data_IF_000871884710
#
_entry.id   IF_000871884710
#
_cell.length_a   1.000
_cell.length_b   1.000
_cell.length_c   1.000
_cell.angle_alpha   90.00
_cell.angle_beta   90.00
_cell.angle_gamma   90.00
#
_symmetry.space_group_name_H-M   'P 1'
#
loop_
_entity.id
_entity.type
_entity.pdbx_description
1 polymer ?
#
# COMPACT_ATOMS: atom_id res chain seq x y z
N UNK A 1 -13.46 -55.84 -4.38
CA UNK A 1 -12.36 -55.45 -3.86
C UNK A 1 -12.24 -53.62 -5.03
N UNK A 2 -13.48 -53.99 -5.84
CA UNK A 2 -13.57 -52.59 -6.96
C UNK A 2 -13.74 -51.61 -5.78
N UNK A 3 -14.97 -51.64 -4.56
CA UNK A 3 -15.34 -50.23 -4.38
C UNK A 3 -13.92 -49.25 -3.61
N UNK A 4 -13.20 -50.33 -2.52
CA UNK A 4 -12.55 -49.33 -2.19
C UNK A 4 -11.73 -48.52 -2.57
N UNK A 5 -11.25 -49.36 -4.31
CA UNK A 5 -10.17 -48.64 -5.23
C UNK A 5 -11.07 -47.45 -5.64
N UNK A 6 -12.09 -47.45 -5.88
CA UNK A 6 -13.07 -46.45 -6.15
C UNK A 6 -13.35 -45.00 -5.59
N UNK A 7 -13.48 -45.09 -3.79
CA UNK A 7 -13.57 -44.85 -2.94
C UNK A 7 -12.40 -43.64 -2.73
N UNK A 8 -11.26 -44.86 -2.73
CA UNK A 8 -10.12 -43.66 -2.89
C UNK A 8 -9.64 -42.95 -3.85
N UNK A 9 -10.20 -43.06 -4.92
CA UNK A 9 -10.17 -42.48 -6.07
C UNK A 9 -10.51 -40.79 -6.29
N UNK A 10 -11.72 -41.36 -5.63
CA UNK A 10 -12.94 -40.15 -5.26
C UNK A 10 -12.21 -38.86 -4.57
N UNK A 11 -11.31 -39.85 -3.05
CA UNK A 11 -11.18 -39.02 -1.63
C UNK A 11 -9.50 -38.15 -2.18
N UNK A 12 -8.94 -38.81 -3.28
CA UNK A 12 -7.76 -37.85 -3.86
C UNK A 12 -8.06 -37.28 -4.62
N UNK A 13 -9.56 -37.40 -5.72
CA UNK A 13 -9.93 -36.32 -6.47
C UNK A 13 -10.70 -34.69 -6.08
N UNK A 14 -11.43 -35.09 -4.65
CA UNK A 14 -11.82 -34.15 -3.98
C UNK A 14 -10.74 -33.26 -2.93
N UNK A 15 -9.73 -34.23 -2.70
CA UNK A 15 -8.71 -33.43 -1.68
C UNK A 15 -7.87 -32.42 -2.54
N UNK A 16 -7.44 -32.96 -4.19
CA UNK A 16 -7.22 -32.16 -5.28
C UNK A 16 -7.40 -30.63 -5.71
N UNK A 17 -9.14 -31.13 -5.50
CA UNK A 17 -9.66 -29.92 -5.50
C UNK A 17 -9.59 -28.65 -4.87
N UNK A 18 -9.47 -29.54 -3.28
CA UNK A 18 -9.73 -28.35 -2.39
C UNK A 18 -8.19 -27.49 -2.05
N UNK A 19 -7.65 -28.25 -2.47
CA UNK A 19 -5.75 -27.10 -2.66
C UNK A 19 -6.04 -26.38 -3.73
N UNK A 20 -6.64 -26.45 -4.72
CA UNK A 20 -6.18 -25.19 -5.73
C UNK A 20 -6.62 -24.17 -6.15
N UNK A 21 -7.04 -24.00 -4.92
CA UNK A 21 -7.48 -22.40 -4.76
C UNK A 21 -6.76 -21.25 -3.25
N UNK A 22 -5.58 -22.35 -2.73
CA UNK A 22 -4.89 -21.80 -2.02
C UNK A 22 -3.88 -20.33 -2.14
N UNK A 23 -4.30 -19.30 -2.62
CA UNK A 23 -3.37 -18.23 -2.71
C UNK A 23 -2.37 -18.05 -1.76
N UNK A 24 -0.91 -18.29 -2.36
CA UNK A 24 0.26 -18.10 -1.38
C UNK A 24 0.43 -16.38 -0.75
N UNK A 25 -0.66 -16.76 0.87
CA UNK A 25 -0.14 -15.81 1.10
C UNK A 25 1.14 -14.82 1.51
N UNK A 26 1.55 -14.49 1.43
CA UNK A 26 3.75 -13.62 1.50
C UNK A 26 3.16 -13.15 2.94
N UNK A 27 3.27 -13.71 3.99
CA UNK A 27 3.89 -13.16 5.48
C UNK A 27 4.64 -12.05 5.32
N UNK A 28 4.35 -10.69 5.71
CA UNK A 28 5.70 -9.54 5.53
C UNK A 28 6.35 -9.55 6.70
N UNK A 29 7.41 -10.32 6.33
CA UNK A 29 8.00 -10.10 7.47
C UNK A 29 8.96 -8.82 7.46
N UNK A 30 10.15 -9.11 8.16
CA UNK A 30 11.70 -7.97 8.11
C UNK A 30 12.16 -8.34 6.85
N UNK A 31 12.53 -9.31 6.59
CA UNK A 31 13.13 -9.52 5.47
C UNK A 31 12.68 -9.31 4.10
N UNK A 32 10.81 -9.27 3.69
CA UNK A 32 10.54 -8.71 2.58
C UNK A 32 10.49 -7.53 3.05
N UNK A 33 10.29 -6.72 4.36
CA UNK A 33 10.44 -5.23 4.04
C UNK A 33 12.18 -4.80 3.68
N UNK A 34 13.06 -5.81 4.17
CA UNK A 34 14.28 -5.14 3.51
C UNK A 34 14.16 -5.43 2.12
N UNK A 35 13.43 -6.33 1.24
CA UNK A 35 13.70 -6.16 -0.04
C UNK A 35 12.81 -5.17 -0.61
N UNK A 36 11.71 -4.44 -0.42
CA UNK A 36 10.94 -3.86 -1.08
C UNK A 36 12.08 -2.39 -0.40
N UNK A 37 12.39 -2.56 0.58
CA UNK A 37 12.85 -0.70 0.92
C UNK A 37 14.51 -0.68 0.01
N UNK A 38 15.16 -1.82 -0.20
CA UNK A 38 15.92 -1.74 -1.15
C UNK A 38 16.43 -0.97 -2.52
N UNK A 39 14.84 -1.46 -3.05
CA UNK A 39 14.65 -0.83 -4.08
C UNK A 39 13.99 0.52 -4.16
N UNK A 40 13.42 1.27 -3.25
CA UNK A 40 13.59 2.97 -3.00
C UNK A 40 14.52 3.50 -3.12
N UNK A 41 14.48 4.81 -3.47
CA UNK A 41 15.12 5.94 -3.74
C UNK A 41 16.21 6.04 -2.31
N UNK A 42 15.26 6.17 -0.85
CA UNK A 42 16.22 6.06 0.00
C UNK A 42 15.49 5.38 0.90
N UNK A 43 16.10 3.55 0.80
CA UNK A 43 16.19 2.79 1.77
C UNK A 43 15.76 2.65 2.76
N UNK A 44 16.87 3.47 3.93
CA UNK A 44 16.80 3.87 5.18
C UNK A 44 14.92 4.62 5.64
N UNK A 45 14.78 6.07 4.86
CA UNK A 45 13.59 6.01 5.39
C UNK A 45 12.77 5.32 5.10
N UNK A 46 12.39 4.42 3.88
CA UNK A 46 11.28 3.46 3.63
C UNK A 46 10.98 2.22 4.62
N UNK A 47 12.41 1.90 5.42
CA UNK A 47 12.67 1.11 6.34
C UNK A 47 11.56 1.64 8.12
N UNK A 48 11.95 3.13 8.19
CA UNK A 48 11.78 3.89 9.17
C UNK A 48 10.05 4.20 9.13
N UNK A 49 9.48 4.24 7.65
CA UNK A 49 8.20 4.59 7.34
C UNK A 49 7.81 3.10 7.96
N UNK A 50 7.95 1.89 7.50
CA UNK A 50 7.19 0.55 7.23
C UNK A 50 7.36 -0.04 8.87
N UNK A 51 8.12 0.36 9.13
CA UNK A 51 8.61 -0.59 10.47
C UNK A 51 8.05 0.44 11.86
N UNK A 52 7.72 2.06 11.46
CA UNK A 52 6.82 2.24 12.61
C UNK A 52 5.54 2.48 12.54
N UNK A 53 4.89 1.62 11.27
CA UNK A 53 2.97 1.21 11.14
C UNK A 53 3.55 -0.06 11.78
N UNK A 54 2.62 -0.51 12.89
CA UNK A 54 2.23 -1.70 13.43
C UNK A 54 1.22 -2.90 12.42
N UNK A 55 0.73 -2.53 11.81
CA UNK A 55 -0.19 -3.23 10.56
C UNK A 55 0.83 -3.53 9.69
N UNK A 56 1.82 -3.02 9.32
CA UNK A 56 3.32 -3.54 8.77
C UNK A 56 3.22 -5.26 8.87
N UNK A 57 3.54 -5.91 10.46
CA UNK A 57 3.44 -6.63 10.62
C UNK A 57 2.32 -8.22 10.17
N UNK A 58 0.96 -7.42 9.95
CA UNK A 58 -0.33 -8.43 9.58
C UNK A 58 -0.71 -8.15 8.69
N UNK A 59 0.01 -7.01 7.32
CA UNK A 59 -0.90 -6.80 6.09
C UNK A 59 0.17 -7.72 5.54
N UNK A 60 -1.03 -7.77 3.81
CA UNK A 60 -0.31 -8.55 3.21
C UNK A 60 0.49 -7.28 2.19
N UNK A 61 1.25 -8.13 0.96
CA UNK A 61 2.25 -6.86 0.35
C UNK A 61 0.85 -5.76 -0.57
N UNK A 62 -0.49 -5.77 -0.42
CA UNK A 62 -1.68 -5.18 -0.78
C UNK A 62 -1.73 -4.04 0.56
N UNK A 63 -1.97 -4.72 1.88
CA UNK A 63 -2.08 -3.38 2.93
C UNK A 63 -0.94 -2.81 3.37
N UNK A 64 0.47 -3.86 2.43
CA UNK A 64 1.38 -2.32 2.68
C UNK A 64 2.03 -1.52 1.32
N UNK A 65 1.02 -1.64 0.13
CA UNK A 65 0.96 -0.82 -0.52
C UNK A 65 -0.01 0.58 0.35
N UNK A 66 -1.25 0.13 0.97
CA UNK A 66 -2.20 1.19 1.43
C UNK A 66 -1.52 2.12 2.35
N UNK A 67 -0.78 0.87 3.38
CA UNK A 67 -0.31 1.87 4.38
C UNK A 67 1.06 2.59 3.83
N UNK A 68 1.65 2.47 2.88
CA UNK A 68 2.70 3.36 2.25
C UNK A 68 1.77 4.62 1.57
N UNK A 69 0.44 4.75 0.74
CA UNK A 69 -0.17 5.77 0.16
C UNK A 69 -0.71 6.36 1.60
N UNK A 70 -1.08 6.00 3.06
CA UNK A 70 -1.66 6.74 3.66
C UNK A 70 -0.77 7.54 3.99
N UNK A 71 0.71 6.87 4.43
CA UNK A 71 1.57 7.92 4.85
C UNK A 71 2.01 8.37 4.17
N UNK A 72 2.34 8.50 2.82
CA UNK A 72 2.12 9.36 1.97
C UNK A 72 1.44 10.62 2.24
N UNK A 73 -0.02 10.43 2.35
CA UNK A 73 -0.88 11.47 2.23
C UNK A 73 -0.77 11.85 3.35
N UNK A 74 -0.78 11.63 4.51
CA UNK A 74 -0.18 12.34 5.97
C UNK A 74 0.86 13.34 6.06
N UNK A 75 1.99 12.81 5.25
CA UNK A 75 2.75 13.62 5.26
C UNK A 75 2.66 14.76 4.19
N UNK A 76 2.08 14.64 2.97
CA UNK A 76 1.85 15.80 1.92
C UNK A 76 0.42 16.69 2.72
N UNK A 77 -0.69 16.08 3.64
CA UNK A 77 -1.48 17.45 4.18
C UNK A 77 -0.91 17.71 4.85
N UNK A 78 0.34 17.28 5.83
CA UNK A 78 0.99 18.17 6.89
C UNK A 78 1.74 19.59 6.31
N UNK A 79 2.60 18.80 5.67
CA UNK A 79 3.64 20.07 4.81
C UNK A 79 2.76 20.59 3.92
N UNK A 80 1.36 20.07 3.44
CA UNK A 80 0.59 21.18 2.67
C UNK A 80 0.03 22.16 3.97
N UNK A 81 -0.42 22.38 4.91
CA UNK A 81 -0.80 22.90 6.33
C UNK A 81 0.34 23.94 6.89
N UNK A 82 1.55 23.36 6.68
CA UNK A 82 2.53 24.54 7.11
C UNK A 82 3.01 25.10 6.29
N UNK A 83 3.47 24.57 4.63
CA UNK A 83 3.42 26.06 3.80
C UNK A 83 2.32 26.87 3.58
N UNK A 84 1.49 26.43 3.62
CA UNK A 84 -0.10 27.59 4.17
C UNK A 84 0.07 28.59 5.01
N UNK A 85 0.08 27.73 6.05
CA UNK A 85 0.86 28.75 7.27
C UNK A 85 1.74 29.52 7.30
N UNK A 86 3.18 29.27 6.43
CA UNK A 86 4.13 29.84 6.10
C UNK A 86 3.56 30.94 4.98
N UNK A 87 2.96 30.93 4.05
CA UNK A 87 2.99 31.44 3.10
C UNK A 87 2.08 33.08 3.77
N UNK A 88 0.64 32.35 4.67
CA UNK A 88 -0.02 33.63 5.47
C UNK A 88 0.60 34.21 6.33
N UNK A 89 2.12 34.07 6.52
CA UNK A 89 3.05 34.77 7.94
C UNK A 89 4.13 35.31 6.74
N UNK A 90 3.88 35.22 5.87
CA UNK A 90 5.06 35.73 4.47
C UNK A 90 5.04 37.23 4.17
N UNK A 91 5.94 38.23 5.05
CA UNK A 91 5.95 39.84 4.24
C UNK A 91 6.83 39.73 3.22
N UNK A 92 7.44 38.82 3.05
CA UNK A 92 8.17 39.52 1.75
C UNK A 92 7.61 38.66 0.45
N UNK A 93 7.72 39.32 -0.48
CA UNK A 93 6.54 39.11 -1.82
C UNK A 93 6.82 37.89 -2.36
N UNK A 94 8.18 38.02 -2.64
CA UNK A 94 8.87 36.47 -3.17
C UNK A 94 8.65 35.67 -2.46
N UNK A 95 9.49 35.11 -1.08
CA UNK A 95 9.24 34.49 -0.18
C UNK A 95 7.59 34.13 -0.74
N UNK A 96 6.01 34.93 -0.31
CA UNK A 96 5.02 34.33 -0.38
C UNK A 96 5.11 33.68 -1.62
N UNK A 97 5.07 34.14 -2.86
CA UNK A 97 5.02 33.41 -3.73
C UNK A 97 5.79 32.21 -4.00
N UNK A 98 6.81 32.24 -3.84
CA UNK A 98 6.79 30.53 -3.98
C UNK A 98 7.08 29.64 -3.22
N UNK A 99 6.13 30.21 -1.87
CA UNK A 99 5.39 29.67 -0.98
C UNK A 99 3.79 28.96 -1.14
N UNK A 100 3.49 29.82 -2.07
CA UNK A 100 2.30 29.41 -2.74
C UNK A 100 2.57 28.94 -3.93
N UNK A 101 3.79 28.64 -4.65
CA UNK A 101 4.27 27.31 -5.73
C UNK A 101 4.25 26.35 -5.25
N UNK A 102 4.87 26.20 -3.90
CA UNK A 102 5.32 25.39 -3.15
C UNK A 102 3.42 24.06 -2.96
N UNK A 103 2.68 25.10 -2.80
CA UNK A 103 1.66 25.27 -2.21
C UNK A 103 0.45 24.40 -3.00
N UNK A 104 0.66 24.64 -4.71
CA UNK A 104 0.48 24.04 -5.77
C UNK A 104 0.61 23.09 -5.82
N UNK A 105 1.84 22.49 -5.94
CA UNK A 105 2.32 21.56 -5.97
C UNK A 105 1.98 20.40 -5.29
N UNK A 106 1.82 20.84 -3.67
CA UNK A 106 1.68 19.70 -2.67
C UNK A 106 -0.18 19.33 -3.08
N UNK A 107 -0.78 20.60 -3.11
CA UNK A 107 -2.30 20.22 -4.07
C UNK A 107 -2.02 19.27 -4.94
N UNK A 108 -1.60 19.46 -5.66
CA UNK A 108 -1.36 18.43 -7.11
C UNK A 108 -0.86 16.79 -6.45
N UNK A 109 -0.53 16.80 -5.64
CA UNK A 109 0.45 15.93 -5.23
C UNK A 109 -0.75 15.10 -4.16
N UNK A 110 -1.72 15.94 -3.56
CA UNK A 110 -2.78 15.48 -3.01
C UNK A 110 -3.67 14.59 -3.85
N UNK A 111 -3.94 15.39 -4.96
CA UNK A 111 -4.72 15.21 -5.79
C UNK A 111 -4.34 13.52 -6.81
N UNK A 112 -3.06 13.40 -6.55
CA UNK A 112 -2.36 12.11 -7.40
C UNK A 112 -2.81 11.00 -5.89
N UNK A 113 -2.13 11.33 -5.20
CA UNK A 113 -2.70 10.26 -3.66
C UNK A 113 -4.24 10.05 -3.95
N UNK A 114 -5.18 11.07 -3.83
CA UNK A 114 -6.03 10.71 -3.93
C UNK A 114 -6.84 9.53 -5.44
N UNK A 115 -6.04 9.35 -6.37
CA UNK A 115 -6.17 8.89 -7.66
C UNK A 115 -5.49 7.29 -6.80
N UNK A 116 -4.58 7.26 -6.78
CA UNK A 116 -3.92 6.49 -6.52
C UNK A 116 -4.77 5.47 -5.17
N UNK A 117 -5.17 6.01 -4.46
CA UNK A 117 -6.03 5.61 -3.26
C UNK A 117 -7.22 4.53 -3.80
N UNK A 118 -8.04 5.78 -5.01
CA UNK A 118 -9.53 4.93 -5.80
C UNK A 118 -9.13 3.90 -6.48
N UNK A 119 -7.70 4.45 -7.38
CA UNK A 119 -7.36 2.98 -8.28
C UNK A 119 -6.68 1.71 -7.53
N UNK A 120 -5.57 1.54 -6.33
CA UNK A 120 -5.74 1.43 -6.06
C UNK A 120 -6.60 -0.14 -5.68
N UNK A 121 -6.06 -1.44 -5.83
CA UNK A 121 -6.67 -2.74 -5.71
C UNK A 121 -7.65 -2.65 -4.20
N UNK A 122 -8.77 -2.62 -4.09
CA UNK A 122 -9.53 -2.86 -3.09
C UNK A 122 -9.69 -4.14 -3.22
N UNK A 123 -9.78 -5.18 -2.18
CA UNK A 123 -10.50 -6.69 -2.78
C UNK A 123 -11.38 -7.29 -3.03
N UNK A 124 -10.82 -6.97 -4.71
CA UNK A 124 -11.68 -7.58 -5.91
C UNK A 124 -11.48 -9.40 -5.80
N UNK A 125 -12.39 -9.79 -4.53
CA UNK A 125 -12.80 -10.98 -4.57
C UNK A 125 -14.51 -10.93 -4.42
N UNK A 126 -14.81 -10.74 -5.90
CA UNK A 126 -16.30 -11.11 -5.77
C UNK A 126 -17.44 -10.42 -7.06
N UNK A 127 -16.37 -9.70 -7.80
CA UNK A 127 -16.70 -9.18 -9.44
C UNK A 127 -15.96 -10.17 -10.33
N UNK A 128 -16.46 -11.09 -10.65
CA UNK A 128 -16.17 -12.35 -11.83
C UNK A 128 -16.40 -13.25 -12.16
N UNK A 129 -18.01 -13.54 -12.49
CA UNK A 129 -18.50 -14.94 -12.99
C UNK A 129 -19.41 -14.55 -14.18
N UNK A 130 -18.75 -14.39 -15.20
CA UNK A 130 -19.57 -14.68 -16.28
C UNK A 130 -19.58 -15.82 -16.98
#
# INVERSE_FOLDING_TARGET
MANFSLFLVVFLCVGLSLHANAKPSVKITKEVVNQICSKSINPSFCFNVLNSDSRTATSDLKGLGLITINDAQTNLTANQNLIKSLSSQATDPTLKKRYDECSDHYDEGLSDIQDALEKFPKDQCLANTH
#
